data_IF_021052706000
#
_entry.id   IF_021052706000
#
_cell.length_a   1.000
_cell.length_b   1.000
_cell.length_c   1.000
_cell.angle_alpha   90.00
_cell.angle_beta   90.00
_cell.angle_gamma   90.00
#
_symmetry.space_group_name_H-M   'P 1'
#
loop_
_entity.id
_entity.type
_entity.pdbx_description
1 polymer ?
#
# COMPACT_ATOMS: atom_id res chain seq x y z
N UNK A 1 33.75 4.29 -3.92
CA UNK A 1 32.35 3.62 -4.12
C UNK A 1 31.14 4.30 -3.68
N UNK A 2 30.93 5.67 -4.13
CA UNK A 2 29.80 6.73 -3.86
C UNK A 2 29.52 6.71 -5.17
N UNK A 3 30.13 6.25 -6.53
CA UNK A 3 29.03 6.58 -7.63
C UNK A 3 28.02 5.10 -7.57
N UNK A 4 28.52 4.00 -7.08
CA UNK A 4 27.77 3.15 -7.06
C UNK A 4 26.08 3.56 -6.64
N UNK A 5 26.74 4.03 -4.82
CA UNK A 5 25.44 4.21 -3.93
C UNK A 5 23.91 5.38 -4.59
N UNK A 6 24.86 6.21 -5.54
CA UNK A 6 24.31 7.17 -6.23
C UNK A 6 23.40 6.56 -7.60
N UNK A 7 23.99 5.87 -8.09
CA UNK A 7 23.40 4.92 -8.96
C UNK A 7 21.84 4.16 -8.65
N UNK A 8 22.35 3.45 -7.50
CA UNK A 8 21.06 2.30 -6.48
C UNK A 8 20.25 3.16 -5.95
N UNK A 9 20.00 4.61 -5.32
CA UNK A 9 19.55 5.80 -5.04
C UNK A 9 18.63 5.82 -6.20
N UNK A 10 19.22 5.95 -7.39
CA UNK A 10 17.73 6.42 -8.38
C UNK A 10 17.54 5.47 -9.12
N UNK A 11 17.57 3.93 -9.26
CA UNK A 11 17.21 2.66 -9.15
C UNK A 11 15.94 2.91 -8.52
N UNK A 12 16.20 3.13 -7.14
CA UNK A 12 15.20 2.81 -6.07
C UNK A 12 14.11 4.29 -6.24
N UNK A 13 14.31 5.18 -6.53
CA UNK A 13 13.66 6.10 -6.99
C UNK A 13 12.77 6.10 -8.13
N UNK A 14 13.46 5.50 -9.21
CA UNK A 14 12.59 4.94 -10.07
C UNK A 14 11.74 4.21 -10.14
N UNK A 15 12.18 3.09 -9.30
CA UNK A 15 11.02 1.89 -9.20
C UNK A 15 9.78 2.58 -8.77
N UNK A 16 10.03 3.00 -7.42
CA UNK A 16 8.63 3.72 -6.69
C UNK A 16 8.02 4.75 -7.52
N UNK A 17 8.46 5.37 -8.70
CA UNK A 17 7.93 6.23 -9.80
C UNK A 17 6.89 5.43 -10.91
N UNK A 18 7.52 4.47 -11.38
CA UNK A 18 6.84 3.42 -12.20
C UNK A 18 5.81 2.69 -11.67
N UNK A 19 5.77 2.25 -10.08
CA UNK A 19 4.64 1.93 -9.48
C UNK A 19 3.23 3.13 -9.58
N UNK A 20 3.73 3.92 -9.28
CA UNK A 20 2.83 5.43 -9.36
C UNK A 20 1.91 5.23 -10.71
N UNK A 21 3.07 5.17 -11.64
CA UNK A 21 2.15 5.36 -12.84
C UNK A 21 0.82 4.04 -13.12
N UNK A 22 1.66 3.19 -12.22
CA UNK A 22 0.36 2.07 -12.69
C UNK A 22 -0.64 2.10 -11.91
N UNK A 23 -0.51 2.86 -10.15
CA UNK A 23 -1.65 3.29 -9.69
C UNK A 23 -3.15 4.50 -10.95
N UNK A 24 -2.38 5.15 -11.40
CA UNK A 24 -2.73 6.13 -12.38
C UNK A 24 -3.04 5.63 -13.77
N UNK A 25 -2.38 4.49 -14.02
CA UNK A 25 -3.34 4.05 -15.50
C UNK A 25 -4.35 2.66 -14.44
N UNK A 26 -4.55 2.50 -13.55
CA UNK A 26 -5.59 1.68 -12.83
C UNK A 26 -6.52 2.43 -12.58
N UNK A 27 -6.44 3.65 -11.92
CA UNK A 27 -7.04 4.76 -11.84
C UNK A 27 -8.22 5.26 -13.09
N UNK A 28 -7.04 5.14 -14.46
CA UNK A 28 -7.80 5.75 -16.02
C UNK A 28 -8.51 4.41 -16.06
N UNK A 29 -8.19 3.34 -16.25
CA UNK A 29 -8.84 2.35 -16.71
C UNK A 29 -10.29 1.95 -16.13
N UNK A 30 -10.74 2.73 -14.58
CA UNK A 30 -11.64 3.05 -13.47
C UNK A 30 -12.52 3.95 -14.03
N UNK A 31 -11.89 4.76 -14.75
CA UNK A 31 -13.06 5.69 -14.84
C UNK A 31 -12.81 7.36 -13.37
N UNK A 32 -11.53 6.77 -12.40
CA UNK A 32 -11.45 7.17 -11.38
C UNK A 32 -10.27 8.29 -11.14
N UNK A 33 -9.71 8.66 -12.17
CA UNK A 33 -8.36 9.72 -12.35
C UNK A 33 -8.95 11.09 -10.97
N UNK A 34 -10.28 11.61 -11.58
CA UNK A 34 -10.76 12.86 -10.80
C UNK A 34 -11.69 12.54 -9.93
N UNK A 35 -11.63 11.32 -9.13
CA UNK A 35 -12.36 11.34 -8.42
C UNK A 35 -12.16 10.46 -6.53
N UNK A 36 -12.51 11.17 -5.61
CA UNK A 36 -12.07 10.65 -4.69
C UNK A 36 -11.28 9.42 -4.54
N UNK A 37 -10.24 8.70 -3.89
CA UNK A 37 -10.28 7.34 -3.60
C UNK A 37 -8.90 7.00 -2.13
N UNK A 38 -8.94 5.88 -2.06
CA UNK A 38 -7.56 5.28 -1.50
C UNK A 38 -6.39 4.66 -2.08
N UNK A 39 -5.25 5.00 -2.19
CA UNK A 39 -4.17 4.91 -3.01
C UNK A 39 -2.74 4.11 -1.77
N UNK A 40 -2.77 3.09 -1.23
CA UNK A 40 -1.58 2.36 -1.01
C UNK A 40 -0.42 1.71 -1.35
N UNK A 41 0.43 1.10 -1.52
CA UNK A 41 1.63 0.12 -1.08
C UNK A 41 0.96 -1.16 -0.91
N UNK A 42 1.62 -2.29 -1.22
CA UNK A 42 1.43 -3.45 0.20
C UNK A 42 3.00 -4.30 -0.68
N UNK A 43 3.59 -4.79 0.14
CA UNK A 43 4.43 -5.84 -0.05
C UNK A 43 5.98 -5.34 0.57
N UNK A 44 7.17 -6.47 -0.03
CA UNK A 44 8.20 -6.41 0.91
C UNK A 44 9.19 -4.90 0.21
N UNK A 45 8.83 -4.42 -1.35
CA UNK A 45 9.57 -3.73 -2.01
C UNK A 45 9.48 -2.41 -1.36
N UNK A 46 8.52 -2.23 -0.28
CA UNK A 46 8.08 -0.46 0.25
C UNK A 46 8.52 -0.69 1.44
N UNK A 47 9.27 -1.67 2.12
CA UNK A 47 10.73 -1.48 3.28
C UNK A 47 11.50 -0.33 2.62
N UNK A 48 11.84 -0.19 1.23
CA UNK A 48 12.74 0.42 1.48
C UNK A 48 11.88 2.23 0.82
N UNK A 49 12.73 3.11 1.98
CA UNK A 49 12.05 4.37 2.63
C UNK A 49 11.87 4.99 0.33
N UNK A 50 13.39 5.03 -0.01
CA UNK A 50 13.26 5.55 -1.32
C UNK A 50 12.05 5.52 -2.57
N UNK A 51 11.79 3.69 -2.05
CA UNK A 51 10.59 3.38 -3.03
C UNK A 51 9.69 3.89 -2.56
N UNK A 52 9.19 3.89 -1.27
CA UNK A 52 7.98 4.44 -0.78
C UNK A 52 7.95 5.80 -0.74
N UNK A 53 8.64 6.48 -0.87
CA UNK A 53 8.61 7.97 -0.50
C UNK A 53 8.51 9.00 -1.91
N UNK A 54 8.92 8.26 -3.27
CA UNK A 54 9.03 8.07 -3.98
C UNK A 54 7.63 7.91 -4.65
N UNK A 55 7.00 6.42 -4.42
CA UNK A 55 5.73 6.59 -5.11
C UNK A 55 4.67 7.37 -4.81
N UNK A 56 4.72 7.45 -3.21
CA UNK A 56 3.85 8.35 -2.42
C UNK A 56 4.09 9.81 -3.01
N UNK A 57 4.65 10.39 -3.11
CA UNK A 57 5.04 11.87 -4.30
C UNK A 57 4.46 11.64 -5.51
N UNK A 58 4.75 10.60 -6.24
CA UNK A 58 4.54 10.70 -7.67
C UNK A 58 2.89 10.41 -7.61
N UNK A 59 1.93 9.55 -6.72
CA UNK A 59 0.92 9.61 -6.89
C UNK A 59 -0.32 10.81 -6.24
N UNK A 60 0.62 11.59 -5.26
CA UNK A 60 0.10 12.65 -5.19
C UNK A 60 0.32 13.78 -6.19
N UNK A 61 1.01 13.50 -6.98
CA UNK A 61 0.91 14.24 -8.18
C UNK A 61 0.21 13.93 -9.13
N UNK A 62 0.51 12.80 -9.78
CA UNK A 62 -0.82 12.15 -10.84
C UNK A 62 -2.01 12.53 -10.69
N UNK A 63 -2.47 11.56 -9.28
CA UNK A 63 -3.97 11.48 -8.59
C UNK A 63 -3.87 12.21 -7.56
N UNK A 64 -4.06 13.55 -8.04
CA UNK A 64 -4.46 14.67 -6.76
C UNK A 64 -5.75 14.93 -5.37
N UNK A 65 -6.32 13.85 -6.25
CA UNK A 65 -7.63 13.48 -5.10
C UNK A 65 -7.50 12.47 -4.60
N UNK A 66 -6.60 11.92 -4.31
CA UNK A 66 -6.33 10.50 -3.84
C UNK A 66 -5.79 10.92 -2.28
N UNK A 67 -6.42 9.97 -1.29
CA UNK A 67 -5.78 9.61 -0.30
C UNK A 67 -4.74 8.58 0.07
N UNK A 68 -3.25 9.25 -0.13
CA UNK A 68 -2.32 8.23 -0.13
C UNK A 68 -1.77 7.86 1.28
N UNK A 69 -2.43 6.40 1.64
CA UNK A 69 -2.15 5.61 2.66
C UNK A 69 -0.76 4.89 3.06
N UNK A 70 -0.03 4.98 4.30
CA UNK A 70 1.51 4.32 4.02
C UNK A 70 1.19 3.07 3.56
N UNK A 71 2.19 2.61 3.48
CA UNK A 71 2.01 1.30 2.63
C UNK A 71 2.03 -0.12 3.90
N UNK A 72 1.52 -1.03 3.32
CA UNK A 72 1.07 -2.28 4.53
C UNK A 72 2.71 -3.03 4.16
N UNK A 73 3.31 -3.39 5.11
CA UNK A 73 4.52 -4.02 5.16
C UNK A 73 4.35 -5.17 6.28
N UNK A 74 5.02 -6.42 5.74
CA UNK A 74 5.42 -7.18 6.97
C UNK A 74 3.92 -8.17 7.73
N UNK A 75 3.85 -8.21 8.44
CA UNK A 75 2.88 -9.25 9.39
C UNK A 75 1.34 -8.41 9.21
N UNK A 76 1.16 -7.32 8.82
CA UNK A 76 0.09 -6.35 8.65
C UNK A 76 -0.60 -6.72 7.51
N UNK A 77 0.05 -7.08 6.59
CA UNK A 77 -0.33 -7.64 5.30
C UNK A 77 -1.42 -9.11 5.47
N UNK A 78 -0.60 -9.42 6.78
CA UNK A 78 -1.77 -10.82 6.81
C UNK A 78 -3.42 -10.67 7.55
N UNK A 79 -3.03 -9.48 7.32
CA UNK A 79 -4.66 -8.80 7.91
C UNK A 79 -6.34 -9.46 6.94
N UNK A 80 -6.04 -8.39 5.78
CA UNK A 80 -6.45 -8.66 3.99
C UNK A 80 -7.10 -10.08 4.25
N UNK A 81 -6.08 -11.03 3.86
CA UNK A 81 -6.68 -12.54 3.62
C UNK A 81 -7.34 -12.98 4.79
N UNK A 82 -7.16 -12.88 6.29
CA UNK A 82 -7.55 -13.28 7.68
C UNK A 82 -9.31 -12.32 7.36
N UNK A 83 -9.15 -11.35 7.17
CA UNK A 83 -10.55 -10.56 7.30
C UNK A 83 -11.47 -11.47 6.00
N UNK A 84 -10.81 -11.52 4.70
CA UNK A 84 -11.43 -12.67 3.60
C UNK A 84 -11.83 -13.85 4.06
N UNK A 85 -11.35 -14.37 4.67
CA UNK A 85 -11.39 -16.17 4.98
C UNK A 85 -12.37 -16.04 6.18
N UNK A 86 -12.56 -15.08 7.12
CA UNK A 86 -13.48 -14.80 8.31
C UNK A 86 -15.02 -14.90 7.62
N UNK A 87 -15.04 -13.86 6.43
CA UNK A 87 -15.91 -13.41 5.59
C UNK A 87 -16.86 -14.45 4.99
N UNK A 88 -15.75 -15.26 4.34
CA UNK A 88 -16.14 -16.33 3.64
C UNK A 88 -16.77 -17.69 4.64
N UNK A 89 -16.45 -18.23 5.96
CA UNK A 89 -16.94 -18.57 7.23
C UNK A 89 -18.12 -17.95 7.45
N UNK A 90 -18.65 -17.07 7.20
CA UNK A 90 -19.97 -16.48 7.23
C UNK A 90 -19.81 -15.28 8.88
N UNK A 91 -18.91 -15.29 9.19
CA UNK A 91 -18.41 -14.08 10.37
C UNK A 91 -18.45 -12.87 9.48
N UNK A 92 -19.48 -12.37 10.14
CA UNK A 92 -20.12 -10.75 10.32
C UNK A 92 -20.79 -9.87 11.20
N UNK A 93 -20.81 -8.71 10.47
CA UNK A 93 -21.34 -7.57 12.18
C UNK A 93 -20.25 -7.62 13.11
N UNK A 94 -20.30 -7.28 14.15
CA UNK A 94 -19.59 -6.94 14.96
C UNK A 94 -18.92 -8.00 15.84
N UNK A 95 -19.29 -9.67 15.26
CA UNK A 95 -18.37 -10.49 15.39
C UNK A 95 -17.41 -10.29 14.68
N UNK A 96 -17.47 -10.07 13.32
CA UNK A 96 -15.99 -9.53 12.37
C UNK A 96 -15.28 -8.56 12.58
N UNK A 97 -15.79 -7.74 13.29
CA UNK A 97 -15.40 -6.40 14.05
C UNK A 97 -14.27 -6.78 15.42
N UNK A 98 -15.05 -7.57 15.87
CA UNK A 98 -14.58 -7.90 17.00
C UNK A 98 -13.15 -8.78 16.82
N UNK A 99 -12.91 -9.84 15.70
CA UNK A 99 -12.38 -10.94 15.01
C UNK A 99 -11.32 -9.83 14.58
N UNK A 100 -11.58 -9.07 13.84
CA UNK A 100 -10.28 -8.00 13.21
C UNK A 100 -9.63 -7.09 14.69
N UNK A 101 -9.97 -7.03 15.67
CA UNK A 101 -9.89 -5.52 16.57
C UNK A 101 -8.74 -6.81 17.47
N UNK A 102 -9.01 -8.28 17.43
CA UNK A 102 -8.54 -9.16 18.20
C UNK A 102 -6.95 -9.43 17.24
N UNK A 103 -7.14 -10.29 16.08
CA UNK A 103 -6.02 -9.87 15.27
C UNK A 103 -4.49 -8.76 14.97
N UNK A 104 -5.56 -7.22 15.05
CA UNK A 104 -4.53 -6.21 15.08
C UNK A 104 -3.65 -6.07 16.24
N UNK A 105 -4.03 -6.53 17.51
CA UNK A 105 -3.63 -6.60 18.72
C UNK A 105 -2.79 -7.72 18.47
N UNK A 106 -2.87 -8.79 18.01
CA UNK A 106 -2.20 -9.67 17.99
C UNK A 106 -0.57 -9.31 17.39
N UNK A 107 -0.89 -8.79 15.69
CA UNK A 107 -0.03 -8.28 15.60
C UNK A 107 1.22 -7.57 15.90
N UNK A 108 0.40 -6.25 16.56
CA UNK A 108 0.94 -5.17 17.36
C UNK A 108 2.03 -6.11 18.45
N UNK A 109 1.62 -6.83 19.14
CA UNK A 109 2.44 -7.89 20.19
C UNK A 109 3.34 -8.26 19.82
N UNK A 110 4.00 -8.52 18.68
CA UNK A 110 4.52 -9.99 18.34
C UNK A 110 5.71 -9.79 17.39
#
# INVERSE_FOLDING_TARGET
AEEGDEVAMRILARAGAELAELARVAAAKLGMVDKPMIVGGVGGVFKSRLVAESFQRRVRIKLPRATVKPPIVGRQALLGPAIIALGEAGVRGSDLEAAISRLERGIRQS
#
